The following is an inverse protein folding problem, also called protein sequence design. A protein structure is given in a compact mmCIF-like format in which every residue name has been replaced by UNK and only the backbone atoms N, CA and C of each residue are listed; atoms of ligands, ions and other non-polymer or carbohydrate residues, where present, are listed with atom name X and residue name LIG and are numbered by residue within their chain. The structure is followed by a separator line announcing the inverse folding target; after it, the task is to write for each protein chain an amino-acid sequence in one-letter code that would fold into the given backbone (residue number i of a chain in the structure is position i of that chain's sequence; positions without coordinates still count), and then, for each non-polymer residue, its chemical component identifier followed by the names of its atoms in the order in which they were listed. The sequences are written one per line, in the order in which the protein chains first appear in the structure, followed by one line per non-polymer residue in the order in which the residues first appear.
data_IF_486363225162
#
_entry.id   IF_486363225162
#
_cell.length_a   1.000
_cell.length_b   1.000
_cell.length_c   1.000
_cell.angle_alpha   90.00
_cell.angle_beta   90.00
_cell.angle_gamma   90.00
#
_symmetry.space_group_name_H-M   'P 1'
#
loop_
_entity.id
_entity.type
_entity.pdbx_description
1 polymer ?
#
# COMPACT_ATOMS: atom_id res chain seq x y z
N UNK A 1 -23.28 -1.63 -6.16
CA UNK A 1 -22.81 -2.49 -6.03
C UNK A 1 -21.47 -2.42 -6.06
N UNK A 2 -20.89 -2.50 -5.24
CA UNK A 2 -18.90 -2.63 -5.01
C UNK A 2 -18.96 -4.69 -5.59
N UNK A 3 -18.00 -4.49 -6.76
CA UNK A 3 -18.12 -6.01 -6.93
C UNK A 3 -16.78 -6.72 -6.61
N UNK A 4 -15.73 -5.81 -5.96
CA UNK A 4 -14.44 -6.29 -5.88
C UNK A 4 -14.76 -7.21 -4.84
N UNK A 5 -13.44 -8.21 -5.02
CA UNK A 5 -13.30 -9.28 -3.83
C UNK A 5 -12.89 -8.48 -2.67
N UNK A 6 -13.71 -8.94 -1.38
CA UNK A 6 -13.37 -8.39 0.21
C UNK A 6 -11.95 -8.68 0.49
N UNK A 7 -11.07 -8.17 1.07
CA UNK A 7 -9.99 -8.50 1.27
C UNK A 7 -9.32 -8.06 3.43
N UNK A 8 -10.82 -8.90 4.55
CA UNK A 8 -10.85 -8.09 5.23
C UNK A 8 -9.43 -7.96 6.52
N UNK A 9 -8.30 -8.57 5.99
CA UNK A 9 -7.06 -8.47 6.62
C UNK A 9 -6.06 -7.37 6.36
N UNK A 10 -7.18 -6.24 5.14
CA UNK A 10 -5.57 -5.92 4.31
C UNK A 10 -6.11 -4.38 4.93
N UNK A 11 -5.34 -2.97 5.40
CA UNK A 11 -5.85 -2.14 5.11
C UNK A 11 -4.85 -1.16 4.16
N UNK A 12 -5.76 -0.68 3.33
CA UNK A 12 -5.02 -0.01 2.37
C UNK A 12 -4.52 1.48 2.52
N UNK A 13 -3.50 2.07 2.01
CA UNK A 13 -2.76 3.13 2.17
C UNK A 13 -2.56 3.58 1.18
N UNK A 14 -3.90 4.92 0.69
CA UNK A 14 -2.95 5.71 -0.76
C UNK A 14 -3.42 6.95 -0.67
N UNK A 15 -2.65 7.54 -1.74
CA UNK A 15 -2.80 8.79 -1.94
C UNK A 15 -3.21 9.56 -3.81
N UNK A 16 -3.46 10.74 -3.40
CA UNK A 16 -3.76 11.13 -5.05
C UNK A 16 -2.29 12.20 -5.35
N UNK A 17 -1.30 12.81 -4.58
CA UNK A 17 -0.01 13.20 -4.85
C UNK A 17 1.14 12.23 -4.57
N UNK A 18 2.22 12.66 -5.16
CA UNK A 18 3.85 11.35 -3.95
C UNK A 18 4.33 12.43 -3.39
N UNK A 19 4.60 12.03 -2.46
CA UNK A 19 5.22 12.22 -0.89
C UNK A 19 3.95 13.16 -0.09
N UNK A 20 3.05 11.70 -0.12
CA UNK A 20 1.42 12.75 0.78
C UNK A 20 1.72 12.37 2.00
N UNK A 21 2.73 12.32 2.57
CA UNK A 21 2.70 11.21 3.63
C UNK A 21 2.41 9.83 4.46
N UNK A 22 1.91 9.33 3.47
CA UNK A 22 2.03 7.43 3.73
C UNK A 22 2.99 7.08 4.28
N UNK A 23 4.51 7.17 3.77
CA UNK A 23 4.97 6.06 4.60
C UNK A 23 4.79 6.84 5.88
N UNK A 24 4.92 7.67 6.29
CA UNK A 24 5.07 8.37 8.13
C UNK A 24 3.66 7.96 8.34
N UNK A 25 2.81 8.15 7.97
CA UNK A 25 1.62 7.38 8.30
C UNK A 25 2.08 5.99 9.21
N UNK A 26 2.11 4.96 7.79
CA UNK A 26 2.24 3.77 7.75
C UNK A 26 3.37 3.39 9.13
N UNK A 27 4.39 3.76 8.94
CA UNK A 27 5.48 3.69 10.01
C UNK A 27 4.94 4.25 11.23
N UNK A 28 3.77 5.32 11.68
CA UNK A 28 3.53 5.81 12.79
C UNK A 28 2.30 4.53 13.65
N UNK A 29 1.78 4.03 12.33
CA UNK A 29 1.18 2.83 13.00
C UNK A 29 1.90 1.58 13.01
N UNK A 30 2.90 0.95 12.07
CA UNK A 30 3.81 0.27 12.63
C UNK A 30 4.22 0.37 13.91
N UNK A 31 4.60 1.20 14.71
CA UNK A 31 5.24 1.69 16.26
C UNK A 31 4.67 1.62 16.96
N UNK A 32 3.13 1.78 16.42
CA UNK A 32 1.99 1.27 18.08
C UNK A 32 1.48 -0.25 18.15
N UNK A 33 2.03 -0.91 16.51
CA UNK A 33 1.71 -2.21 16.60
C UNK A 33 2.71 -3.09 15.78
N UNK A 34 3.60 -2.87 17.23
CA UNK A 34 4.92 -3.80 17.00
C UNK A 34 4.85 -5.05 17.22
N UNK A 35 4.77 -5.88 15.77
CA UNK A 35 5.17 -7.08 15.48
C UNK A 35 3.82 -7.73 14.98
N UNK A 36 2.61 -6.77 14.39
CA UNK A 36 1.45 -7.58 14.46
C UNK A 36 1.25 -7.34 13.25
N UNK A 37 1.88 -6.71 11.85
CA UNK A 37 1.51 -6.45 10.77
C UNK A 37 2.83 -6.77 9.81
N UNK A 38 1.87 -7.14 8.64
CA UNK A 38 2.87 -7.24 7.82
C UNK A 38 2.92 -6.38 6.94
N UNK A 39 3.79 -5.56 6.58
CA UNK A 39 4.05 -4.17 5.47
C UNK A 39 4.16 -4.58 4.21
N UNK A 40 3.35 -3.60 3.21
CA UNK A 40 3.66 -4.42 1.69
C UNK A 40 3.75 -3.20 1.13
N UNK A 41 4.58 -2.75 0.22
CA UNK A 41 4.69 -1.14 -0.15
C UNK A 41 4.73 -1.82 -1.51
N UNK A 42 3.41 -1.11 -2.81
CA UNK A 42 3.44 -1.88 -4.16
C UNK A 42 3.99 -0.28 -4.73
N UNK A 43 5.38 -0.43 -5.94
CA UNK A 43 5.36 0.60 -6.20
C UNK A 43 5.33 0.01 -7.99
N UNK A 44 4.41 0.72 -8.34
CA UNK A 44 3.86 0.94 -10.35
C UNK A 44 4.46 1.87 -10.95
N UNK A 45 5.35 1.20 -12.30
CA UNK A 45 6.09 2.11 -13.22
C UNK A 45 6.03 1.04 -14.55
N UNK A 46 5.78 2.18 -15.60
CA UNK A 46 5.90 1.63 -16.72
C UNK A 46 7.63 0.72 -16.85
N UNK A 47 8.29 1.38 -16.35
CA UNK A 47 9.75 0.61 -16.62
C UNK A 47 9.94 -0.84 -16.55
N UNK A 48 9.00 -1.38 -15.72
CA UNK A 48 8.84 -2.96 -14.90
C UNK A 48 7.81 -3.45 -16.21
N UNK A 49 8.79 -4.59 -16.87
CA UNK A 49 8.49 -5.58 -18.02
C UNK A 49 7.78 -6.59 -17.02
N UNK A 50 7.95 -7.08 -15.93
CA UNK A 50 7.31 -8.14 -15.14
C UNK A 50 6.93 -7.55 -13.42
N UNK A 51 6.27 -8.39 -12.57
CA UNK A 51 6.74 -7.80 -11.42
C UNK A 51 7.63 -8.44 -10.55
N UNK A 52 8.09 -7.84 -9.34
CA UNK A 52 9.37 -7.93 -8.52
C UNK A 52 8.91 -8.39 -7.16
N UNK A 53 9.07 -9.10 -6.51
CA UNK A 53 8.85 -9.51 -4.93
C UNK A 53 10.04 -9.20 -4.12
N UNK A 54 10.28 -8.54 -3.59
CA UNK A 54 11.42 -8.21 -2.43
C UNK A 54 10.96 -8.58 -1.04
N UNK A 55 11.45 -9.25 -0.37
CA UNK A 55 11.66 -9.35 1.28
C UNK A 55 12.32 -8.93 1.84
N UNK A 56 12.08 -7.81 2.39
CA UNK A 56 13.39 -6.72 3.05
C UNK A 56 14.11 -7.52 4.41
N UNK A 57 15.50 -7.44 4.61
CA UNK A 57 15.98 -7.38 5.26
C UNK A 57 16.70 -6.12 6.29
N UNK A 58 16.95 -6.10 7.28
CA UNK A 58 17.83 -4.86 8.00
C UNK A 58 18.84 -5.28 7.72
N UNK A 59 19.33 -4.47 6.37
CA UNK A 59 20.59 -4.68 5.86
C UNK A 59 20.84 -3.05 5.56
N UNK A 60 21.89 -2.52 6.43
CA UNK A 60 22.27 -0.99 6.96
C UNK A 60 21.96 -0.14 5.86
N UNK A 61 21.61 -0.11 4.82
CA UNK A 61 21.10 0.88 3.85
C UNK A 61 20.10 1.13 3.72
N UNK A 62 19.54 2.28 3.74
CA UNK A 62 18.66 3.02 3.97
C UNK A 62 17.34 3.36 2.93
N UNK A 63 16.64 2.57 2.36
CA UNK A 63 14.85 2.14 1.35
C UNK A 63 14.23 2.64 2.65
N UNK A 64 13.21 3.08 1.71
CA UNK A 64 12.08 3.70 2.65
C UNK A 64 11.17 2.41 2.94
N UNK A 65 11.11 0.87 2.41
CA UNK A 65 10.21 -0.40 2.84
C UNK A 65 11.04 -0.69 3.87
N UNK A 66 12.58 -0.92 4.41
CA UNK A 66 13.40 -1.11 5.87
C UNK A 66 12.85 -0.06 6.59
N UNK A 67 12.45 1.06 6.57
CA UNK A 67 12.02 2.16 7.04
C UNK A 67 10.29 1.48 8.57
N UNK A 68 9.69 -0.06 7.29
CA UNK A 68 8.65 -0.41 7.91
C UNK A 68 8.94 -1.32 8.77
N UNK A 69 10.42 -2.36 8.38
CA UNK A 69 10.57 -2.98 9.45
C UNK A 69 11.53 -2.72 10.53
N UNK A 70 11.99 -1.34 10.77
CA UNK A 70 13.06 -0.76 11.74
C UNK A 70 11.44 -0.09 12.60
N UNK A 71 10.34 0.41 12.16
CA UNK A 71 8.97 0.50 12.56
C UNK A 71 8.37 -0.31 13.58
N UNK A 72 8.79 -1.33 13.24
CA UNK A 72 8.30 -2.97 13.82
C UNK A 72 7.26 -3.55 13.28
N UNK A 73 7.34 -3.94 12.17
CA UNK A 73 6.23 -4.73 11.11
C UNK A 73 6.84 -5.94 11.25
N UNK A 74 6.03 -7.01 11.39
CA UNK A 74 6.58 -8.47 11.11
C UNK A 74 7.30 -9.05 10.18
N UNK A 75 7.25 -8.81 9.32
CA UNK A 75 7.27 -8.66 7.96
C UNK A 75 7.28 -7.53 7.31
N UNK A 76 8.52 -7.36 6.16
CA UNK A 76 8.10 -5.76 5.43
C UNK A 76 8.22 -6.36 3.59
N UNK A 77 7.71 -6.27 2.76
CA UNK A 77 7.64 -6.64 1.44
C UNK A 77 7.70 -5.46 0.39
N UNK A 78 8.44 -5.43 -0.52
CA UNK A 78 8.09 -4.22 -1.87
C UNK A 78 7.84 -4.94 -2.84
N UNK A 79 6.88 -4.77 -3.93
CA UNK A 79 6.36 -5.20 -4.78
C UNK A 79 6.75 -4.18 -6.21
N UNK A 80 7.78 -4.39 -6.97
CA UNK A 80 7.31 -3.82 -8.33
C UNK A 80 6.79 -4.40 -9.54
N UNK A 81 6.07 -3.56 -9.81
CA UNK A 81 5.34 -3.92 -11.17
C UNK A 81 4.76 -2.88 -12.17
N UNK A 82 4.54 -3.35 -13.36
CA UNK A 82 3.52 -2.88 -14.39
C UNK A 82 2.35 -2.71 -13.68
N UNK A 83 1.21 -1.75 -14.46
CA UNK A 83 0.55 -1.47 -14.08
C UNK A 83 -0.65 -2.64 -13.83
N UNK A 84 -0.79 -3.51 -15.15
CA UNK A 84 -1.39 -5.13 -15.50
C UNK A 84 -1.38 -5.53 -14.60
N UNK A 85 0.04 -5.76 -14.00
CA UNK A 85 0.48 -7.21 -13.34
C UNK A 85 0.19 -6.78 -11.61
N UNK A 86 -0.31 -5.86 -11.54
CA UNK A 86 -0.85 -5.18 -9.34
C UNK A 86 -1.22 -6.44 -9.26
N UNK A 87 -2.06 -7.10 -9.50
CA UNK A 87 -3.14 -8.03 -9.11
C UNK A 87 -2.55 -9.29 -8.97
N UNK A 88 -1.92 -9.40 -10.03
CA UNK A 88 -1.03 -11.13 -10.23
C UNK A 88 -0.03 -10.89 -8.93
N UNK A 89 0.73 -10.08 -8.85
CA UNK A 89 1.75 -9.38 -8.03
C UNK A 89 1.41 -9.59 -6.39
N UNK A 90 0.27 -8.54 -5.97
CA UNK A 90 -0.15 -8.64 -4.43
C UNK A 90 -0.60 -10.06 -4.36
N UNK A 91 -1.66 -10.90 -5.42
CA UNK A 91 -1.96 -12.74 -5.22
C UNK A 91 -1.08 -13.21 -4.60
N UNK A 92 0.29 -13.05 -5.43
CA UNK A 92 1.34 -14.42 -5.30
C UNK A 92 1.96 -14.22 -3.97
N UNK A 93 2.45 -12.64 -3.74
CA UNK A 93 2.53 -12.86 -2.04
C UNK A 93 1.54 -12.86 -1.27
N UNK A 94 0.62 -12.45 -0.85
CA UNK A 94 -0.62 -12.63 -0.01
C UNK A 94 -0.85 -14.45 -0.04
N UNK A 95 -0.47 -15.37 -0.76
CA UNK A 95 -0.85 -16.86 -1.30
C UNK A 95 0.43 -17.20 -0.15
N UNK A 96 1.31 -16.61 -0.12
CA UNK A 96 3.05 -16.89 0.42
C UNK A 96 3.20 -16.46 1.98
N UNK A 97 2.76 -15.67 2.55
CA UNK A 97 2.78 -14.72 3.58
C UNK A 97 1.98 -15.51 4.88
N UNK A 98 1.85 -15.60 6.03
CA UNK A 98 1.03 -15.87 6.72
C UNK A 98 -0.15 -15.56 7.19
N UNK A 99 -1.13 -15.86 6.84
CA UNK A 99 -2.84 -15.70 6.75
C UNK A 99 -3.33 -15.06 8.04
N UNK A 100 -2.50 -15.44 9.14
CA UNK A 100 -2.75 -14.76 10.06
C UNK A 100 -2.93 -13.56 10.39
N UNK A 101 -1.64 -12.72 9.84
CA UNK A 101 -1.17 -11.69 10.15
C UNK A 101 -1.72 -10.87 9.14
N UNK A 102 -2.32 -9.94 10.18
CA UNK A 102 -3.42 -8.51 9.07
C UNK A 102 -1.88 -7.69 8.18
N UNK A 103 -2.26 -6.74 7.22
CA UNK A 103 -1.41 -6.24 6.46
C UNK A 103 -1.88 -4.86 6.30
N UNK A 104 -0.73 -4.10 6.53
CA UNK A 104 -1.24 -2.63 5.97
C UNK A 104 -0.23 -2.60 4.82
N UNK A 105 -1.01 -2.59 3.41
CA UNK A 105 -0.55 -2.23 2.17
C UNK A 105 -0.11 -0.29 1.96
N UNK A 106 0.80 0.15 1.54
CA UNK A 106 1.26 1.16 0.66
C UNK A 106 0.78 1.23 -0.93
N UNK A 107 -0.59 1.47 -0.94
CA UNK A 107 -0.43 1.42 -2.39
C UNK A 107 -1.95 1.92 -3.10
N UNK A 108 -1.63 3.14 -3.82
CA UNK A 108 -3.28 3.52 -4.46
C UNK A 108 -3.89 2.43 -5.52
N UNK A 109 -2.95 2.35 -6.47
CA UNK A 109 -3.54 1.34 -7.86
C UNK A 109 -3.88 -0.28 -7.54
N UNK A 110 -3.84 -0.74 -6.29
CA UNK A 110 -4.07 -1.87 -5.53
C UNK A 110 -5.85 -1.61 -5.24
N UNK A 111 -6.25 -0.51 -4.87
CA UNK A 111 -8.09 -0.49 -4.56
C UNK A 111 -8.72 -0.87 -5.72
N UNK A 112 -8.26 -0.67 -7.40
CA UNK A 112 -9.02 -0.94 -8.11
C UNK A 112 -9.73 -2.67 -8.20
N UNK A 113 -8.73 -3.07 -7.71
CA UNK A 113 -8.72 -5.02 -8.28
C UNK A 113 -9.43 -5.26 -6.62
N UNK A 114 -8.92 -4.80 -5.53
CA UNK A 114 -9.92 -5.63 -4.26
C UNK A 114 -10.46 -4.17 -3.47
N UNK A 115 -11.37 -4.80 -2.45
CA UNK A 115 -11.98 -4.14 -1.78
C UNK A 115 -11.45 -4.19 -0.54
N UNK A 116 -10.46 -3.52 0.81
CA UNK A 116 -9.56 -3.66 1.52
C UNK A 116 -10.51 -3.51 2.74
N UNK A 117 -10.38 -4.03 3.80
CA UNK A 117 -11.42 -3.95 5.06
C UNK A 117 -10.89 -2.19 5.85
N UNK A 118 -10.28 -1.11 5.15
CA UNK A 118 -10.35 -0.38 5.47
C UNK A 118 -9.04 0.24 3.87
N UNK A 119 -9.61 1.57 3.63
CA UNK A 119 -9.23 1.71 2.20
C UNK A 119 -8.36 3.84 2.97
N UNK A 120 -7.54 4.19 3.46
CA UNK A 120 -7.04 5.63 4.05
C UNK A 120 -6.93 6.10 2.67
N UNK A 121 -7.09 7.26 2.38
CA UNK A 121 -6.81 8.16 1.14
C UNK A 121 -6.35 9.42 1.56
N UNK A 122 -4.85 9.38 1.54
CA UNK A 122 -4.56 10.80 1.32
C UNK A 122 -4.80 12.11 0.43
N UNK A 123 -5.49 12.67 0.07
CA UNK A 123 -6.06 13.90 -0.29
C UNK A 123 -5.24 14.96 -0.52
N UNK A 124 -4.36 15.44 -1.30
CA UNK A 124 -3.87 16.67 -1.40
C UNK A 124 -4.37 17.91 -2.27
N UNK A 125 -5.07 19.14 -1.36
CA UNK A 125 -6.06 20.00 -1.51
C UNK A 125 -5.70 20.54 -2.96
N UNK A 126 -4.57 21.23 -3.35
CA UNK A 126 -3.98 21.51 -4.65
C UNK A 126 -3.28 20.64 -5.29
N UNK A 127 -3.12 19.27 -5.36
CA UNK A 127 -2.73 18.60 -6.70
C UNK A 127 -3.73 19.00 -7.50
N UNK A 128 -3.59 19.66 -8.81
CA UNK A 128 -3.84 19.39 -9.80
C UNK A 128 -5.03 18.65 -10.44
N UNK A 129 -5.90 18.89 -10.59
CA UNK A 129 -6.80 17.55 -11.51
C UNK A 129 -6.39 16.68 -12.51
N UNK A 130 -5.30 16.06 -12.07
CA UNK A 130 -4.26 16.00 -13.57
C UNK A 130 -3.76 14.04 -13.27
N UNK A 131 -5.04 13.50 -12.52
CA UNK A 131 -5.20 12.04 -12.20
C UNK A 131 -6.57 11.67 -13.00
N UNK A 132 -6.82 10.93 -13.63
CA UNK A 132 -8.10 10.52 -14.13
C UNK A 132 -8.99 10.04 -13.18
N UNK A 133 -8.62 9.26 -12.51
CA UNK A 133 -9.06 8.46 -10.83
C UNK A 133 -9.04 9.07 -9.81
N UNK A 134 -9.14 10.03 -9.38
CA UNK A 134 -9.40 10.95 -8.30
C UNK A 134 -10.05 11.01 -7.83
N UNK A 135 -10.97 11.40 -8.22
CA UNK A 135 -13.12 10.83 -7.69
C UNK A 135 -13.35 9.70 -7.55
N UNK A 136 -12.47 8.93 -8.69
CA UNK A 136 -12.97 7.35 -8.27
C UNK A 136 -12.45 6.56 -6.68
N UNK A 137 -11.05 7.22 -6.36
CA UNK A 137 -10.33 6.54 -5.12
C UNK A 137 -11.33 7.49 -4.22
N UNK A 138 -11.54 8.49 -3.91
CA UNK A 138 -12.00 9.50 -3.21
C UNK A 138 -13.69 9.23 -2.78
N UNK A 139 -14.30 8.66 -3.57
CA UNK A 139 -15.71 7.06 -3.76
C UNK A 139 -15.54 5.82 -3.32
N UNK A 140 -13.91 5.80 -3.68
CA UNK A 140 -13.38 4.21 -2.81
C UNK A 140 -13.47 4.25 -1.18
N UNK A 141 -12.74 4.97 -0.98
CA UNK A 141 -12.56 5.73 0.89
C UNK A 141 -13.09 5.84 1.71
N UNK A 142 -12.75 4.77 3.21
CA UNK A 142 -13.35 5.07 3.88
C UNK A 142 -12.63 5.70 4.92
N UNK A 143 -11.98 6.73 4.88
CA UNK A 143 -11.39 7.42 5.55
C UNK A 143 -10.12 8.69 4.62
N UNK A 144 -10.39 10.26 4.30
CA UNK A 144 -9.97 10.98 3.26
C UNK A 144 -8.68 11.30 4.82
N UNK A 145 -8.01 11.91 4.76
CA UNK A 145 -6.90 12.30 5.34
C UNK A 145 -5.87 14.01 4.06
N UNK A 146 -7.18 14.82 4.57
CA UNK A 146 -6.62 16.05 3.91
C UNK A 146 -5.04 16.55 4.08
N UNK A 147 -4.11 17.02 3.44
CA UNK A 147 -2.96 17.59 3.37
C UNK A 147 -3.20 18.80 2.33
N UNK A 148 -2.16 19.69 2.79
CA UNK A 148 -2.24 20.87 2.39
C UNK A 148 -0.42 20.71 1.57
#
# INVERSE_FOLDING_TARGET
MDTRPLYERVILVGSTARKAGKTTYVTNFLKTNKGRFIAIKIQTSLKYEKFEIFKEAICGLENDTQKYLKSGAKDAYLINAPADKIMEAFMTLYKSIDPSSPIICESTSLIKYIKPKKFILFYKIDAKKNKPDVDLFISMADEIIKIS
#
